data_IF_528789357165
#
_entry.id   IF_528789357165
#
_cell.length_a   1.000
_cell.length_b   1.000
_cell.length_c   1.000
_cell.angle_alpha   90.00
_cell.angle_beta   90.00
_cell.angle_gamma   90.00
#
_symmetry.space_group_name_H-M   'P 1'
#
loop_
_entity.id
_entity.type
_entity.pdbx_description
1 polymer ?
#
# COMPACT_ATOMS: atom_id res chain seq x y z
N UNK A 1 -24.10 59.19 78.48
CA UNK A 1 -24.12 60.38 78.50
C UNK A 1 -22.92 61.09 77.66
N UNK A 2 -21.84 61.93 77.20
CA UNK A 2 -23.00 62.34 76.01
C UNK A 2 -21.86 61.88 74.49
N UNK A 3 -22.49 61.58 73.55
CA UNK A 3 -22.81 62.30 72.77
C UNK A 3 -21.87 63.41 71.84
N UNK A 4 -22.30 63.46 70.62
CA UNK A 4 -21.50 64.62 69.70
C UNK A 4 -20.57 64.04 68.51
N UNK A 5 -20.94 63.51 67.74
CA UNK A 5 -21.63 64.47 66.24
C UNK A 5 -19.84 64.56 65.60
N UNK A 6 -20.30 63.68 64.12
CA UNK A 6 -20.02 65.04 63.04
C UNK A 6 -18.87 66.07 63.04
N UNK A 7 -17.98 65.64 61.67
CA UNK A 7 -17.48 66.46 61.15
C UNK A 7 -16.29 65.76 60.26
N UNK A 8 -17.68 65.82 59.03
CA UNK A 8 -17.24 66.68 57.41
C UNK A 8 -15.76 66.42 56.43
N UNK A 9 -16.40 65.55 55.57
CA UNK A 9 -16.10 65.45 54.41
C UNK A 9 -14.71 66.66 54.30
N UNK A 10 -13.85 65.91 53.45
CA UNK A 10 -12.78 66.82 52.39
C UNK A 10 -11.73 65.33 51.55
N UNK A 11 -12.08 65.84 50.13
CA UNK A 11 -11.64 64.94 49.08
C UNK A 11 -10.24 65.35 49.28
N UNK A 12 -9.38 63.77 49.20
CA UNK A 12 -8.31 63.68 48.47
C UNK A 12 -8.42 62.88 47.64
N UNK A 13 -8.34 62.94 46.13
CA UNK A 13 -7.91 62.37 45.48
C UNK A 13 -7.02 61.43 45.11
N UNK A 14 -7.47 60.08 46.19
CA UNK A 14 -6.01 58.96 45.95
C UNK A 14 -5.80 58.27 44.43
N UNK A 15 -4.86 58.65 43.87
CA UNK A 15 -5.01 58.01 42.71
C UNK A 15 -4.78 56.06 43.05
N UNK A 16 -5.67 55.77 42.37
CA UNK A 16 -5.53 54.05 42.09
C UNK A 16 -4.80 53.44 40.71
N UNK A 17 -3.57 53.34 41.52
CA UNK A 17 -2.71 52.59 40.50
C UNK A 17 -2.90 51.34 40.11
N UNK A 18 -3.64 51.16 38.84
CA UNK A 18 -4.30 50.34 38.16
C UNK A 18 -2.52 49.27 37.92
N UNK A 19 -2.42 48.63 39.36
CA UNK A 19 -1.28 47.21 38.01
C UNK A 19 -1.96 46.29 37.91
N UNK A 20 -1.93 46.75 36.16
CA UNK A 20 -1.95 45.51 35.46
C UNK A 20 -0.56 44.32 35.24
N UNK A 21 -1.26 43.61 36.20
CA UNK A 21 -0.32 41.99 35.81
C UNK A 21 -0.49 41.40 34.78
N UNK A 22 0.28 42.08 33.75
CA UNK A 22 0.64 41.65 32.39
C UNK A 22 1.10 40.21 32.65
N UNK A 23 0.37 39.13 32.94
CA UNK A 23 0.68 38.18 32.52
C UNK A 23 1.33 37.77 31.49
N UNK A 24 2.32 37.38 31.44
CA UNK A 24 3.01 37.09 30.00
C UNK A 24 3.03 35.40 29.99
N UNK A 25 1.95 34.75 29.41
CA UNK A 25 1.39 33.79 29.26
C UNK A 25 2.63 33.39 28.38
N UNK A 26 4.15 32.89 28.33
CA UNK A 26 5.01 32.32 27.60
C UNK A 26 4.17 31.19 26.84
N UNK A 27 3.38 31.36 25.72
CA UNK A 27 3.30 30.14 24.77
C UNK A 27 4.49 29.72 24.63
N UNK A 28 5.04 28.73 25.55
CA UNK A 28 5.92 28.12 24.77
C UNK A 28 5.73 27.09 23.34
N UNK A 29 6.85 27.62 22.54
CA UNK A 29 6.61 27.29 21.42
C UNK A 29 7.02 25.73 21.65
N UNK A 30 6.02 24.84 21.14
CA UNK A 30 6.12 23.61 21.57
C UNK A 30 6.68 22.76 19.83
N UNK A 31 8.49 22.48 20.03
CA UNK A 31 8.85 22.39 19.54
C UNK A 31 8.47 21.01 18.98
N UNK A 32 7.68 20.88 17.86
CA UNK A 32 7.23 19.75 17.16
C UNK A 32 8.13 18.55 17.10
N UNK A 33 7.17 17.53 18.65
CA UNK A 33 7.65 16.41 19.02
C UNK A 33 8.17 15.67 17.57
N UNK A 34 9.54 15.47 17.19
CA UNK A 34 9.86 14.31 16.20
C UNK A 34 8.81 13.32 16.42
N UNK A 35 8.41 12.91 15.25
CA UNK A 35 7.60 11.48 15.25
C UNK A 35 8.52 10.59 15.55
N UNK A 36 7.74 9.71 16.32
CA UNK A 36 8.64 8.40 16.75
C UNK A 36 9.44 7.74 15.61
N UNK A 37 10.23 6.99 15.62
CA UNK A 37 10.40 6.24 14.16
C UNK A 37 11.48 4.92 15.03
N UNK A 38 10.69 3.80 14.30
CA UNK A 38 11.35 2.28 15.31
C UNK A 38 11.48 1.46 14.06
N UNK A 39 12.90 1.03 14.15
CA UNK A 39 12.73 -0.22 12.82
C UNK A 39 13.36 -1.54 13.79
N UNK A 40 12.71 -2.82 13.24
CA UNK A 40 13.79 -4.07 13.46
C UNK A 40 14.10 -4.58 12.25
N UNK A 41 15.96 -4.80 12.15
CA UNK A 41 16.45 -5.70 11.10
C UNK A 41 16.86 -6.55 11.72
N UNK A 42 16.31 -8.06 10.49
CA UNK A 42 17.17 -8.87 11.01
C UNK A 42 17.69 -10.06 10.09
N UNK A 43 19.32 -9.89 9.90
CA UNK A 43 20.12 -10.65 8.86
C UNK A 43 20.75 -12.25 9.18
N UNK A 44 20.23 -12.92 8.11
CA UNK A 44 20.03 -14.68 8.66
C UNK A 44 21.21 -15.03 6.99
N UNK A 45 22.81 -15.29 7.73
CA UNK A 45 23.69 -15.98 7.10
C UNK A 45 24.00 -17.49 7.14
N UNK A 46 24.04 -17.21 8.58
CA UNK A 46 24.81 -18.73 8.83
C UNK A 46 23.76 -20.15 8.50
N UNK A 47 23.10 -19.93 7.85
CA UNK A 47 22.63 -21.46 7.53
C UNK A 47 23.13 -22.81 7.35
N UNK A 48 22.74 -23.64 8.28
CA UNK A 48 24.01 -24.95 8.06
C UNK A 48 23.38 -25.66 6.82
N UNK A 49 22.44 -25.37 5.79
CA UNK A 49 22.42 -25.34 4.49
C UNK A 49 22.18 -24.49 3.77
N UNK A 50 23.23 -23.86 2.50
CA UNK A 50 22.88 -23.36 1.89
C UNK A 50 23.33 -21.43 2.53
N UNK A 51 24.15 -21.29 3.06
CA UNK A 51 24.69 -20.27 3.53
C UNK A 51 24.73 -19.01 2.89
N UNK A 52 24.59 -17.87 3.05
CA UNK A 52 24.63 -16.60 2.25
C UNK A 52 25.39 -15.71 2.47
N UNK A 53 25.85 -14.70 2.03
CA UNK A 53 26.99 -14.05 2.09
C UNK A 53 26.76 -12.78 3.06
N UNK A 54 25.65 -12.01 1.99
CA UNK A 54 25.56 -10.80 2.29
C UNK A 54 24.70 -10.47 3.37
N UNK A 55 23.59 -11.31 3.59
CA UNK A 55 22.41 -10.70 4.40
C UNK A 55 23.18 -10.05 5.66
N UNK A 56 23.91 -10.32 6.75
CA UNK A 56 24.34 -10.18 7.63
C UNK A 56 25.46 -8.73 7.34
N UNK A 57 25.79 -8.37 6.50
CA UNK A 57 26.54 -6.97 6.05
C UNK A 57 25.47 -5.96 5.26
N UNK A 58 24.23 -6.83 4.69
CA UNK A 58 23.06 -6.12 4.39
C UNK A 58 22.41 -5.64 6.07
N UNK A 59 22.07 -5.77 6.57
CA UNK A 59 21.52 -5.47 8.08
C UNK A 59 22.44 -4.44 9.15
N UNK A 60 23.68 -4.74 8.28
CA UNK A 60 24.61 -3.75 9.16
C UNK A 60 24.10 -2.44 8.52
N UNK A 61 24.69 -2.37 7.74
CA UNK A 61 24.59 -1.06 6.62
C UNK A 61 23.56 -0.59 6.46
N UNK A 62 22.09 -1.54 6.50
CA UNK A 62 21.17 -0.57 7.00
C UNK A 62 20.64 -0.06 7.82
N UNK A 63 20.97 -1.04 9.51
CA UNK A 63 20.76 -0.49 10.40
C UNK A 63 21.62 0.97 10.73
N UNK A 64 22.54 1.12 10.20
CA UNK A 64 23.41 2.68 10.33
C UNK A 64 23.10 3.57 9.11
N UNK A 65 21.68 3.20 8.03
CA UNK A 65 21.41 4.14 7.56
C UNK A 65 19.97 4.42 7.95
N UNK A 66 19.33 3.60 8.76
CA UNK A 66 18.26 4.03 9.24
C UNK A 66 18.40 4.43 10.79
N UNK A 67 19.49 4.89 11.27
CA UNK A 67 20.21 5.46 12.52
C UNK A 67 20.52 6.98 12.35
N UNK A 68 20.75 7.03 11.14
CA UNK A 68 21.29 8.54 10.33
C UNK A 68 19.73 9.05 10.22
N UNK A 69 18.89 7.98 9.60
CA UNK A 69 17.40 8.61 9.76
C UNK A 69 16.55 8.90 10.72
N UNK A 70 16.94 9.03 11.74
CA UNK A 70 16.72 9.10 13.04
C UNK A 70 15.33 7.85 13.58
N UNK A 71 16.05 6.40 13.07
CA UNK A 71 15.17 5.30 13.62
C UNK A 71 15.56 4.99 14.53
N UNK A 72 15.08 4.32 16.39
CA UNK A 72 15.72 3.36 17.00
C UNK A 72 15.72 2.23 16.17
N UNK A 73 16.87 1.45 16.46
CA UNK A 73 16.97 -0.01 15.51
C UNK A 73 17.17 -0.68 16.79
N UNK A 74 16.43 -2.06 15.97
CA UNK A 74 16.67 -3.27 16.80
C UNK A 74 17.60 -4.01 15.90
N UNK A 75 18.18 -4.76 15.94
CA UNK A 75 19.37 -5.64 14.84
C UNK A 75 19.35 -6.94 15.66
N UNK A 76 19.16 -7.44 14.43
CA UNK A 76 19.22 -9.41 15.16
C UNK A 76 20.28 -9.75 13.63
N UNK A 77 21.30 -10.86 13.91
CA UNK A 77 21.99 -11.20 13.50
C UNK A 77 22.10 -12.50 13.43
N UNK A 78 21.64 -13.65 12.68
CA UNK A 78 21.65 -14.96 12.54
C UNK A 78 20.69 -15.37 13.56
N UNK A 79 19.76 -14.82 13.40
CA UNK A 79 18.64 -15.32 14.44
C UNK A 79 18.31 -16.65 14.05
N UNK A 80 17.55 -17.25 15.48
CA UNK A 80 16.91 -18.15 15.42
C UNK A 80 15.45 -18.01 15.02
N UNK A 81 14.35 -18.81 15.22
CA UNK A 81 13.16 -18.95 15.21
C UNK A 81 12.64 -18.30 16.52
N UNK A 82 12.66 -18.47 17.42
CA UNK A 82 12.54 -18.11 19.43
C UNK A 82 13.23 -16.88 19.14
N UNK A 83 14.22 -16.23 18.45
CA UNK A 83 14.64 -14.64 18.61
C UNK A 83 14.03 -13.90 17.71
N UNK A 84 13.84 -14.25 16.58
CA UNK A 84 12.76 -13.57 15.38
C UNK A 84 11.53 -13.34 15.55
N UNK A 85 10.78 -14.47 16.68
CA UNK A 85 9.27 -14.24 16.77
C UNK A 85 9.73 -13.35 18.42
N UNK A 86 10.28 -13.42 19.38
CA UNK A 86 10.47 -12.29 19.93
C UNK A 86 10.59 -11.12 19.61
N UNK A 87 11.26 -10.92 18.98
CA UNK A 87 11.97 -9.62 18.25
C UNK A 87 10.45 -9.40 17.65
N UNK A 88 10.31 -9.58 16.69
CA UNK A 88 8.91 -9.36 16.02
C UNK A 88 7.63 -9.16 17.41
N UNK A 89 7.52 -9.63 18.20
CA UNK A 89 6.83 -9.05 19.21
C UNK A 89 6.62 -8.18 20.18
N UNK A 90 8.26 -8.00 20.29
CA UNK A 90 9.05 -6.82 20.82
C UNK A 90 8.71 -5.45 20.04
N UNK A 91 8.92 -5.36 18.84
CA UNK A 91 8.77 -4.51 17.96
C UNK A 91 7.19 -3.87 17.58
N UNK A 92 6.49 -4.94 17.65
CA UNK A 92 4.77 -4.24 17.67
C UNK A 92 4.47 -3.30 18.73
N UNK A 93 5.02 -4.41 20.16
CA UNK A 93 4.55 -3.87 21.48
C UNK A 93 5.45 -2.06 21.57
N UNK A 94 6.41 -1.96 21.31
CA UNK A 94 6.68 -0.23 20.81
C UNK A 94 6.26 0.11 19.99
N UNK A 95 6.44 -0.50 18.70
CA UNK A 95 5.14 0.51 17.72
C UNK A 95 4.21 0.94 18.53
N UNK A 96 3.26 0.44 19.47
CA UNK A 96 2.07 0.99 19.76
C UNK A 96 2.35 2.20 20.38
N UNK A 97 3.22 3.07 19.73
CA UNK A 97 3.92 4.49 21.10
C UNK A 97 3.38 5.31 19.55
N UNK A 98 3.15 4.69 18.77
CA UNK A 98 3.10 5.33 17.12
C UNK A 98 4.08 5.72 16.76
N UNK A 99 4.11 7.01 15.23
CA UNK A 99 5.13 7.17 14.57
C UNK A 99 4.87 5.78 13.10
N UNK A 100 6.45 5.85 13.16
CA UNK A 100 6.59 4.78 11.65
C UNK A 100 7.55 3.91 12.20
N UNK A 101 7.26 2.78 11.62
CA UNK A 101 7.45 1.05 11.50
C UNK A 101 8.52 1.00 10.76
N UNK A 102 9.51 0.65 10.50
CA UNK A 102 10.26 -0.28 9.52
C UNK A 102 10.36 -1.91 9.79
N UNK A 103 10.34 -2.61 8.93
CA UNK A 103 11.23 -4.04 9.04
C UNK A 103 12.27 -3.83 7.75
N UNK A 104 12.80 -4.46 8.05
CA UNK A 104 13.56 -5.19 7.14
C UNK A 104 14.57 -6.18 7.07
N UNK A 105 14.36 -7.38 6.28
CA UNK A 105 15.06 -8.35 6.31
C UNK A 105 15.55 -8.70 5.34
N UNK A 106 16.85 -9.70 5.85
CA UNK A 106 17.47 -10.23 4.75
C UNK A 106 18.32 -11.48 4.86
N UNK A 107 17.75 -12.64 3.80
CA UNK A 107 18.04 -13.98 4.18
C UNK A 107 17.57 -14.92 3.17
N UNK A 108 17.08 -15.87 3.54
CA UNK A 108 16.15 -17.12 3.18
C UNK A 108 14.41 -16.79 2.93
N UNK A 109 13.76 -16.86 2.07
CA UNK A 109 12.15 -16.36 2.77
C UNK A 109 11.81 -17.69 1.26
N UNK A 110 10.96 -18.14 1.75
CA UNK A 110 9.64 -19.64 1.35
C UNK A 110 8.20 -18.84 1.22
N UNK A 111 8.01 -19.56 -0.03
CA UNK A 111 6.45 -19.47 0.10
C UNK A 111 5.52 -20.81 -0.03
N UNK A 112 5.15 -21.05 0.85
CA UNK A 112 3.76 -22.25 1.01
C UNK A 112 2.80 -21.76 1.36
N UNK A 113 1.61 -22.49 0.32
CA UNK A 113 0.26 -22.22 -0.33
C UNK A 113 -0.01 -20.78 -0.16
N UNK A 114 0.88 -20.12 -0.85
CA UNK A 114 0.84 -18.31 -0.83
C UNK A 114 0.50 -17.86 0.41
N UNK A 115 1.67 -18.40 1.15
CA UNK A 115 1.70 -17.52 2.56
C UNK A 115 3.72 -17.04 2.97
N UNK A 116 3.86 -16.50 3.06
CA UNK A 116 5.37 -16.21 2.76
C UNK A 116 6.25 -16.23 4.48
N UNK A 117 6.74 -17.33 4.59
CA UNK A 117 8.07 -17.35 5.51
C UNK A 117 9.38 -17.24 5.40
N UNK A 118 9.52 -16.24 6.54
CA UNK A 118 11.16 -16.20 6.96
C UNK A 118 11.86 -17.27 7.53
N UNK A 119 12.98 -17.38 7.04
CA UNK A 119 13.78 -18.66 7.56
C UNK A 119 15.03 -18.35 8.19
N UNK A 120 14.86 -18.90 9.81
CA UNK A 120 15.97 -18.93 10.51
C UNK A 120 16.95 -19.77 10.53
N UNK A 121 18.10 -19.01 11.35
CA UNK A 121 19.42 -19.78 10.70
C UNK A 121 19.06 -21.58 11.54
N UNK A 122 18.51 -21.50 12.25
CA UNK A 122 18.39 -23.10 12.78
C UNK A 122 17.03 -23.76 12.56
N UNK A 123 16.14 -23.20 11.15
CA UNK A 123 15.11 -23.86 10.45
C UNK A 123 16.02 -25.17 10.07
N UNK A 124 15.20 -26.52 10.43
CA UNK A 124 15.42 -27.47 9.92
C UNK A 124 13.91 -28.26 8.81
N UNK A 125 14.06 -27.75 7.56
CA UNK A 125 13.21 -27.84 6.93
C UNK A 125 13.03 -29.11 5.15
N UNK A 126 12.49 -29.86 6.05
CA UNK A 126 12.23 -31.20 5.10
C UNK A 126 11.18 -31.30 4.03
N UNK A 127 9.67 -30.30 4.59
CA UNK A 127 8.39 -30.21 3.89
C UNK A 127 7.94 -29.53 3.75
N UNK A 128 6.56 -29.00 3.26
CA UNK A 128 5.73 -27.93 3.35
C UNK A 128 5.23 -27.92 4.59
N UNK A 129 5.10 -29.15 5.16
CA UNK A 129 4.79 -29.01 7.38
C UNK A 129 5.30 -29.08 8.01
N UNK A 130 6.63 -29.39 8.13
CA UNK A 130 7.89 -28.38 8.64
C UNK A 130 8.30 -27.02 8.35
N UNK A 131 8.18 -26.58 7.28
CA UNK A 131 8.51 -25.44 6.92
C UNK A 131 7.45 -24.50 7.85
N UNK A 132 6.38 -24.70 8.08
CA UNK A 132 5.13 -23.80 9.03
C UNK A 132 5.68 -24.05 10.28
N UNK A 133 6.34 -25.12 10.80
CA UNK A 133 6.49 -25.10 11.89
C UNK A 133 8.05 -24.66 12.11
N UNK A 134 9.40 -24.65 11.27
CA UNK A 134 10.54 -24.31 11.64
C UNK A 134 10.63 -22.91 10.95
N UNK A 135 9.81 -22.17 10.04
CA UNK A 135 10.32 -20.30 9.91
C UNK A 135 9.30 -19.60 10.21
N UNK A 136 9.34 -18.09 10.46
CA UNK A 136 8.77 -17.67 10.97
C UNK A 136 7.82 -17.13 9.68
N UNK A 137 6.30 -17.20 9.96
CA UNK A 137 5.15 -16.58 8.97
C UNK A 137 5.46 -14.96 8.72
N UNK A 138 5.72 -14.21 8.09
CA UNK A 138 4.96 -13.11 7.69
C UNK A 138 3.97 -12.35 8.16
N UNK A 139 2.78 -13.23 8.22
CA UNK A 139 2.16 -12.73 8.92
C UNK A 139 1.65 -12.30 10.52
N UNK A 140 2.64 -12.88 11.18
CA UNK A 140 2.75 -12.24 12.45
C UNK A 140 3.35 -11.29 12.78
N UNK A 141 4.01 -10.40 11.57
CA UNK A 141 5.04 -9.18 11.92
C UNK A 141 3.51 -8.15 11.06
N UNK A 142 3.09 -8.68 10.35
CA UNK A 142 1.83 -7.83 9.33
C UNK A 142 0.36 -7.25 11.03
N UNK A 143 0.87 -8.68 11.27
CA UNK A 143 -0.75 -8.69 12.44
C UNK A 143 -0.24 -7.95 13.48
N UNK A 144 1.57 -7.84 14.50
CA UNK A 144 1.95 -6.94 15.11
C UNK A 144 1.90 -5.86 14.59
N UNK A 145 2.46 -5.26 13.17
CA UNK A 145 2.57 -4.19 12.98
C UNK A 145 0.96 -3.29 12.63
N UNK A 146 0.08 -4.17 12.35
CA UNK A 146 -1.73 -3.49 12.02
C UNK A 146 -2.47 -3.10 13.40
N UNK A 147 -1.86 -4.15 14.40
CA UNK A 147 -2.72 -3.60 16.31
C UNK A 147 -1.75 -2.68 16.25
N UNK A 148 -0.64 -2.37 16.24
CA UNK A 148 0.33 -1.21 16.78
C UNK A 148 -0.24 0.51 16.71
N UNK A 149 -1.64 0.17 15.47
CA UNK A 149 -1.91 1.84 15.11
C UNK A 149 -1.16 2.58 14.60
N UNK A 150 -0.19 2.62 14.57
CA UNK A 150 1.28 4.05 14.29
C UNK A 150 0.53 4.00 12.67
N UNK A 151 1.19 5.12 11.96
CA UNK A 151 0.93 5.86 10.64
C UNK A 151 1.23 5.16 9.90
N UNK A 152 2.69 5.03 9.60
CA UNK A 152 2.94 4.51 8.27
C UNK A 152 3.83 3.13 9.06
N UNK A 153 3.41 1.90 8.24
CA UNK A 153 4.41 0.69 8.23
C UNK A 153 5.33 0.67 6.55
N UNK A 154 6.08 0.22 6.97
CA UNK A 154 7.38 -0.03 5.61
C UNK A 154 8.15 -1.30 5.89
N UNK A 155 7.73 -2.31 5.22
CA UNK A 155 8.03 -3.77 5.41
C UNK A 155 8.78 -3.96 4.30
N UNK A 156 10.28 -4.61 4.28
CA UNK A 156 11.13 -4.52 3.41
C UNK A 156 11.78 -6.54 3.35
N UNK A 157 11.18 -6.86 2.41
CA UNK A 157 11.92 -8.37 2.45
C UNK A 157 13.02 -8.39 1.48
N UNK A 158 14.04 -8.48 1.60
CA UNK A 158 15.27 -8.56 0.41
C UNK A 158 15.60 -10.35 0.79
N UNK A 159 14.86 -11.03 0.77
CA UNK A 159 14.92 -12.41 0.90
C UNK A 159 15.26 -13.19 -0.84
N UNK A 160 16.65 -13.78 -0.82
CA UNK A 160 16.40 -14.62 -2.18
C UNK A 160 15.26 -15.62 -2.13
N UNK A 161 15.12 -15.62 -3.37
CA UNK A 161 14.06 -16.74 -4.09
C UNK A 161 14.29 -18.02 -4.40
N UNK A 162 15.80 -18.46 -4.39
CA UNK A 162 16.11 -19.82 -4.26
C UNK A 162 15.90 -20.24 -3.45
N UNK A 163 14.83 -21.36 -3.62
CA UNK A 163 14.27 -22.24 -2.21
C UNK A 163 15.33 -23.24 -2.37
N UNK A 164 16.42 -23.32 -1.28
CA UNK A 164 17.62 -24.36 -1.28
C UNK A 164 16.90 -25.49 -0.84
N UNK A 165 15.14 -25.45 -0.42
CA UNK A 165 14.65 -27.21 0.03
C UNK A 165 13.69 -27.40 -1.34
N UNK A 166 13.32 -26.78 -2.36
CA UNK A 166 12.82 -26.68 -3.62
C UNK A 166 12.72 -27.90 -4.15
N UNK A 167 13.60 -29.14 -4.12
CA UNK A 167 13.77 -30.45 -4.83
C UNK A 167 12.63 -31.48 -3.49
N UNK A 168 12.58 -30.53 -2.28
CA UNK A 168 11.91 -31.15 -1.44
C UNK A 168 10.58 -30.97 -1.18
N UNK A 169 10.27 -30.35 -2.03
CA UNK A 169 8.52 -29.40 -2.00
C UNK A 169 7.87 -29.72 -2.86
N UNK A 170 7.08 -30.70 -3.00
CA UNK A 170 6.42 -30.75 -4.55
C UNK A 170 5.33 -29.54 -4.91
N UNK A 171 5.04 -28.82 -3.86
CA UNK A 171 4.39 -27.38 -4.18
C UNK A 171 4.52 -26.15 -3.97
N UNK A 172 6.20 -26.08 -3.46
CA UNK A 172 6.39 -24.97 -3.42
C UNK A 172 6.86 -23.75 -4.93
N UNK A 173 5.79 -22.65 -4.61
CA UNK A 173 6.11 -21.89 -5.89
C UNK A 173 7.92 -21.04 -5.94
N UNK A 174 8.54 -20.81 -6.73
CA UNK A 174 9.22 -19.94 -7.00
C UNK A 174 9.05 -18.16 -6.11
N UNK A 175 10.12 -17.89 -5.46
CA UNK A 175 9.60 -16.37 -4.86
C UNK A 175 8.88 -16.08 -3.79
N UNK A 176 8.53 -15.11 -3.39
CA UNK A 176 7.76 -14.79 -2.07
C UNK A 176 5.97 -14.59 -2.41
N UNK A 177 5.29 -14.64 -2.47
CA UNK A 177 3.97 -14.11 -2.98
C UNK A 177 3.64 -12.66 -2.70
N UNK A 178 2.72 -12.20 -3.30
CA UNK A 178 2.79 -11.19 -3.02
C UNK A 178 1.47 -10.73 -1.93
N UNK A 179 1.76 -9.84 -0.99
CA UNK A 179 1.02 -9.85 0.44
C UNK A 179 0.54 -8.98 -0.06
N UNK A 180 -1.36 -8.52 0.16
CA UNK A 180 -2.25 -7.52 -0.28
C UNK A 180 -1.57 -6.65 1.19
N UNK A 181 -0.70 -5.44 1.21
CA UNK A 181 -0.53 -4.62 2.43
C UNK A 181 -2.14 -3.67 2.94
N UNK A 182 -1.58 -3.92 4.38
CA UNK A 182 -2.70 -3.27 5.07
C UNK A 182 -2.58 -1.86 5.55
N UNK A 183 -3.86 -1.68 5.45
CA UNK A 183 -3.80 -0.09 5.71
C UNK A 183 -2.64 0.53 6.04
N UNK A 184 -2.30 1.92 5.32
CA UNK A 184 -1.45 2.34 5.88
C UNK A 184 0.74 1.36 6.01
N UNK A 185 0.50 0.83 5.10
CA UNK A 185 1.35 -0.38 4.94
C UNK A 185 1.93 -0.16 3.34
N UNK A 186 3.60 -0.15 3.49
CA UNK A 186 4.19 -0.47 1.98
C UNK A 186 5.21 -1.97 2.16
N UNK A 187 4.60 -2.86 1.37
CA UNK A 187 5.75 -3.93 1.13
C UNK A 187 6.38 -4.04 0.30
N UNK A 188 7.48 -4.00 0.42
CA UNK A 188 8.92 -4.04 -0.59
C UNK A 188 9.16 -5.24 -0.86
N UNK A 189 9.79 -6.18 -1.76
CA UNK A 189 10.19 -7.10 -2.09
C UNK A 189 11.70 -6.86 -3.26
N UNK A 190 12.62 -7.65 -2.73
CA UNK A 190 13.85 -7.43 -3.69
C UNK A 190 13.79 -7.95 -4.93
N UNK A 191 12.42 -8.83 -5.29
CA UNK A 191 12.69 -9.03 -6.30
C UNK A 191 10.96 -9.21 -6.71
N UNK A 192 10.64 -9.09 -8.54
CA UNK A 192 9.01 -9.43 -8.68
C UNK A 192 8.43 -11.15 -8.20
N UNK A 193 7.29 -11.37 -8.26
CA UNK A 193 6.88 -12.11 -7.49
C UNK A 193 6.93 -13.51 -8.79
N UNK A 194 7.41 -14.66 -8.07
CA UNK A 194 8.40 -16.03 -9.12
C UNK A 194 9.40 -15.81 -9.71
N UNK A 195 10.05 -14.21 -9.02
CA UNK A 195 11.62 -14.23 -9.73
C UNK A 195 13.11 -14.47 -8.84
N UNK A 196 13.65 -14.58 -9.11
CA UNK A 196 15.33 -14.99 -8.21
C UNK A 196 15.60 -13.49 -7.87
N UNK A 197 16.47 -13.11 -6.73
CA UNK A 197 17.15 -12.31 -6.20
C UNK A 197 18.88 -12.69 -6.42
N UNK A 198 19.43 -11.86 -6.99
CA UNK A 198 21.00 -12.49 -6.93
C UNK A 198 21.66 -11.49 -5.45
N UNK A 199 22.39 -13.26 -5.26
CA UNK A 199 23.31 -12.51 -3.73
C UNK A 199 24.09 -10.86 -4.18
N UNK A 200 24.40 -10.98 -5.17
CA UNK A 200 25.53 -10.00 -5.61
C UNK A 200 26.96 -10.14 -5.68
N UNK A 201 28.00 -9.67 -6.11
CA UNK A 201 29.59 -9.95 -6.35
C UNK A 201 29.72 -8.82 -5.03
N UNK A 202 28.69 -7.94 -4.41
CA UNK A 202 29.49 -6.71 -3.82
C UNK A 202 29.71 -7.33 -2.04
N UNK A 203 29.57 -6.22 -1.55
CA UNK A 203 29.63 -5.82 -0.02
C UNK A 203 28.49 -6.31 0.28
N UNK A 204 27.35 -6.02 -0.40
CA UNK A 204 25.87 -5.86 -0.53
C UNK A 204 25.52 -6.41 -0.90
N UNK A 205 23.94 -7.44 -1.13
CA UNK A 205 23.08 -7.94 -1.75
C UNK A 205 23.08 -6.69 -3.05
N UNK A 206 22.62 -6.71 -4.29
CA UNK A 206 22.49 -5.73 -5.62
C UNK A 206 21.12 -5.30 -4.82
N UNK A 207 20.21 -5.46 -4.23
CA UNK A 207 19.05 -4.36 -3.91
C UNK A 207 19.25 -3.67 -3.22
N UNK A 208 19.79 -4.53 -1.94
CA UNK A 208 20.20 -2.96 -0.74
C UNK A 208 20.93 -2.28 -0.59
N UNK A 209 22.20 -2.49 -1.71
CA UNK A 209 23.10 -1.74 -2.32
C UNK A 209 22.26 -0.15 -2.51
N UNK A 210 21.32 -0.39 -3.94
CA UNK A 210 20.82 0.54 -4.31
C UNK A 210 19.58 1.13 -3.64
N UNK A 211 18.99 0.27 -2.54
CA UNK A 211 18.06 0.85 -1.37
C UNK A 211 19.15 1.78 -0.32
N UNK A 212 20.21 1.14 -0.31
CA UNK A 212 21.38 2.03 0.57
C UNK A 212 21.67 3.59 -0.03
N UNK A 213 21.65 3.71 -1.44
CA UNK A 213 21.92 4.70 -1.70
C UNK A 213 20.73 6.01 -2.52
N UNK A 214 19.32 4.97 -2.80
CA UNK A 214 18.30 5.96 -2.81
C UNK A 214 17.81 6.59 -1.52
N UNK A 215 18.09 6.04 -0.34
CA UNK A 215 17.73 6.17 0.71
C UNK A 215 18.88 7.80 1.47
N UNK A 216 19.48 7.78 0.52
CA UNK A 216 20.58 8.71 0.80
C UNK A 216 19.95 10.33 0.78
N UNK A 217 19.41 10.26 -0.75
CA UNK A 217 18.70 11.36 -1.18
C UNK A 217 17.93 11.45 -0.13
N UNK A 218 17.99 13.07 -0.19
CA UNK A 218 16.81 14.30 0.98
C UNK A 218 15.41 14.33 -0.07
N UNK A 219 14.11 14.60 0.70
CA UNK A 219 13.28 15.17 0.16
C UNK A 219 12.48 13.91 -0.40
N UNK A 220 12.89 12.59 -0.34
CA UNK A 220 12.34 11.55 -1.50
C UNK A 220 10.65 11.10 -0.62
N UNK A 221 10.19 11.00 -1.31
CA UNK A 221 9.24 10.26 -0.87
C UNK A 221 9.17 8.45 -0.94
N UNK A 222 8.46 8.08 0.04
CA UNK A 222 9.00 6.47 0.63
C UNK A 222 8.88 5.80 -0.87
N UNK A 223 7.67 6.09 -1.20
CA UNK A 223 7.54 5.48 -3.10
C UNK A 223 8.45 5.85 -3.81
N UNK A 224 8.74 7.12 -4.05
CA UNK A 224 9.86 7.51 -5.14
C UNK A 224 11.28 6.82 -4.53
N UNK A 225 11.39 6.08 -3.22
CA UNK A 225 13.22 6.06 -2.92
C UNK A 225 12.95 4.35 -3.92
N UNK A 226 11.83 3.32 -3.42
CA UNK A 226 11.31 2.37 -3.67
C UNK A 226 11.12 2.00 -5.74
N UNK A 227 10.67 3.07 -6.09
CA UNK A 227 10.38 3.45 -8.16
C UNK A 227 12.28 3.16 -8.07
N UNK A 228 12.61 4.37 -7.72
CA UNK A 228 14.30 4.40 -8.32
C UNK A 228 14.88 3.41 -7.88
N UNK A 229 14.86 2.55 -6.48
CA UNK A 229 15.42 1.25 -6.63
C UNK A 229 15.09 0.15 -7.53
N UNK A 230 13.75 0.37 -7.96
CA UNK A 230 13.28 -0.78 -8.67
C UNK A 230 14.10 0.17 -10.62
N UNK A 231 13.70 1.01 -10.81
CA UNK A 231 14.62 1.09 -11.98
C UNK A 231 16.13 0.95 -11.73
N UNK A 232 16.68 1.16 -10.83
CA UNK A 232 18.43 0.92 -10.69
C UNK A 232 18.82 -0.62 -10.57
N UNK A 233 18.13 -1.23 -9.78
CA UNK A 233 18.07 -2.86 -9.79
C UNK A 233 18.08 -3.48 -11.25
N UNK A 234 17.13 -2.76 -11.77
CA UNK A 234 16.36 -3.77 -13.53
C UNK A 234 17.53 -3.28 -14.19
N UNK A 235 18.20 -2.14 -14.22
CA UNK A 235 19.42 -1.54 -15.02
C UNK A 235 20.57 -2.96 -14.87
N UNK A 236 20.91 -2.18 -13.41
CA UNK A 236 22.04 -3.36 -13.00
C UNK A 236 22.42 -4.88 -13.05
N UNK A 237 21.03 -5.01 -13.33
CA UNK A 237 20.95 -6.71 -13.14
C UNK A 237 20.36 -6.91 -14.62
N UNK A 238 20.38 -5.86 -15.67
CA UNK A 238 20.03 -6.52 -16.82
C UNK A 238 18.30 -7.07 -16.93
N UNK A 239 17.60 -6.74 -16.17
CA UNK A 239 16.47 -6.70 -16.03
C UNK A 239 16.30 -8.65 -15.43
N UNK A 240 17.06 -8.97 -15.15
CA UNK A 240 16.91 -10.42 -14.39
C UNK A 240 16.31 -10.54 -13.00
N UNK A 241 16.95 -9.00 -12.32
CA UNK A 241 15.68 -9.02 -11.15
C UNK A 241 14.77 -7.73 -11.25
N UNK A 242 13.52 -7.55 -11.04
CA UNK A 242 12.66 -6.36 -10.85
C UNK A 242 12.14 -6.72 -9.39
N UNK A 243 12.57 -5.21 -8.68
CA UNK A 243 12.10 -5.17 -7.26
C UNK A 243 10.42 -5.04 -7.81
N UNK A 244 9.90 -5.26 -6.66
CA UNK A 244 8.15 -5.06 -6.66
C UNK A 244 8.03 -4.71 -4.99
N UNK A 245 6.70 -3.61 -4.82
CA UNK A 245 6.05 -3.35 -4.15
C UNK A 245 4.62 -3.16 -4.25
N UNK A 246 4.02 -3.19 -2.96
CA UNK A 246 2.48 -3.18 -2.91
C UNK A 246 2.41 -1.74 -1.70
N UNK A 247 1.27 -0.95 -1.85
CA UNK A 247 1.61 0.23 -1.03
C UNK A 247 0.04 0.74 -1.18
N UNK A 248 -0.66 0.55 0.53
CA UNK A 248 -1.71 1.20 1.12
C UNK A 248 -1.24 2.29 1.57
N UNK A 249 -0.15 3.38 1.63
CA UNK A 249 -0.57 4.28 2.22
C UNK A 249 -1.15 5.57 1.77
N UNK A 250 -1.68 6.00 2.70
CA UNK A 250 -2.76 7.20 2.28
C UNK A 250 -1.88 8.51 2.65
N UNK A 251 -0.78 8.98 3.39
CA UNK A 251 -0.23 10.01 2.99
C UNK A 251 1.21 9.78 2.99
N UNK A 252 1.70 11.22 2.59
CA UNK A 252 3.25 11.23 2.30
C UNK A 252 4.20 11.01 3.55
N UNK A 253 5.58 10.07 2.73
CA UNK A 253 6.13 9.83 3.73
C UNK A 253 7.28 10.18 3.29
N UNK A 254 8.23 11.31 3.79
CA UNK A 254 9.64 11.67 3.82
C UNK A 254 10.46 11.09 4.94
N UNK A 255 11.25 9.93 4.60
CA UNK A 255 12.23 9.82 4.98
C UNK A 255 13.39 10.22 5.48
N UNK A 256 14.22 10.81 4.40
CA UNK A 256 15.47 11.70 4.46
C UNK A 256 14.93 13.54 4.68
N UNK A 257 14.58 13.80 5.80
CA UNK A 257 14.85 15.05 6.07
C UNK A 257 15.86 16.07 6.35
N UNK A 258 16.77 16.76 5.21
CA UNK A 258 17.51 17.32 5.47
C UNK A 258 17.04 18.76 6.29
N UNK A 259 16.87 18.78 7.67
CA UNK A 259 17.27 20.33 8.14
C UNK A 259 18.05 20.68 8.02
N UNK A 260 17.90 21.81 6.76
CA UNK A 260 19.36 23.03 6.86
C UNK A 260 19.43 23.72 7.78
N UNK A 261 19.95 23.49 8.72
CA UNK A 261 19.90 24.40 9.87
C UNK A 261 21.22 25.56 9.57
N UNK A 262 20.93 26.38 8.42
CA UNK A 262 22.08 27.61 8.52
C UNK A 262 22.04 28.12 9.55
N UNK A 263 22.76 28.29 10.97
CA UNK A 263 23.53 28.75 11.70
C UNK A 263 24.12 29.82 10.74
N UNK A 264 23.48 30.73 10.27
CA UNK A 264 23.47 32.29 9.75
C UNK A 264 23.25 32.82 11.08
N UNK A 265 24.05 33.40 12.16
CA UNK A 265 23.32 35.15 13.07
C UNK A 265 22.90 35.93 11.23
N UNK A 266 21.49 35.98 10.86
CA UNK A 266 20.91 37.02 10.55
C UNK A 266 20.31 37.59 11.33
N UNK A 267 20.24 38.88 10.93
CA UNK A 267 19.06 40.27 11.60
C UNK A 267 17.95 39.53 11.31
N UNK A 268 17.23 39.80 12.18
CA UNK A 268 15.25 39.04 11.75
C UNK A 268 14.68 39.70 10.62
N UNK A 269 15.00 39.28 9.29
CA UNK A 269 14.19 39.87 7.89
C UNK A 269 12.62 40.19 9.01
N UNK A 270 12.41 40.85 8.41
CA UNK A 270 10.09 40.91 8.30
C UNK A 270 9.69 39.88 8.02
N UNK A 271 9.20 39.17 9.13
CA UNK A 271 8.15 38.17 8.92
C UNK A 271 7.58 38.24 7.14
N UNK A 272 8.00 36.97 6.60
CA UNK A 272 7.50 36.90 5.22
C UNK A 272 5.93 36.40 5.28
N UNK A 273 4.96 36.82 4.68
CA UNK A 273 3.72 36.72 4.50
C UNK A 273 3.67 35.33 3.87
N UNK A 274 2.85 34.73 5.59
CA UNK A 274 2.63 32.83 4.51
C UNK A 274 2.82 32.69 3.15
N UNK A 275 3.73 31.50 2.40
CA UNK A 275 3.17 31.68 0.80
C UNK A 275 2.37 31.20 0.74
N UNK A 276 1.02 32.25 0.03
CA UNK A 276 -0.25 32.22 0.03
C UNK A 276 -0.37 30.99 -1.42
N UNK A 277 0.43 31.57 -2.49
CA UNK A 277 0.96 31.11 -3.94
C UNK A 277 1.04 29.19 -3.61
N UNK A 278 2.03 28.60 -2.76
CA UNK A 278 2.51 27.80 -2.85
C UNK A 278 1.45 26.52 -1.84
N UNK A 279 0.36 27.35 -1.09
CA UNK A 279 -0.32 26.64 0.26
C UNK A 279 -1.69 26.36 -0.64
N UNK A 280 -1.94 27.63 -1.77
CA UNK A 280 -2.74 27.43 -3.02
C UNK A 280 -2.75 26.33 -4.18
N UNK A 281 -1.25 26.51 -4.82
CA UNK A 281 -0.79 25.39 -5.79
C UNK A 281 -1.34 23.93 -5.06
N UNK A 282 -0.74 23.72 -3.24
CA UNK A 282 -0.80 22.86 -3.39
C UNK A 282 -2.03 21.88 -2.81
N UNK A 283 -2.90 22.78 -3.04
CA UNK A 283 -4.33 22.70 -2.79
C UNK A 283 -4.84 22.22 -4.22
N UNK A 284 -4.68 22.26 -5.13
CA UNK A 284 -5.41 22.26 -6.11
C UNK A 284 -4.63 21.27 -7.15
N UNK A 285 -3.33 21.11 -6.96
CA UNK A 285 -2.07 20.41 -7.65
C UNK A 285 -2.50 19.37 -8.17
N UNK A 286 -2.87 18.72 -7.47
CA UNK A 286 -3.62 16.85 -7.86
C UNK A 286 -5.06 16.79 -8.07
N UNK A 287 -5.87 17.61 -8.24
CA UNK A 287 -7.33 18.02 -8.55
C UNK A 287 -7.49 17.72 -10.02
N UNK A 288 -9.10 17.46 -10.51
CA UNK A 288 -9.02 17.06 -11.85
C UNK A 288 -9.73 18.41 -12.12
N UNK A 289 -10.11 19.68 -11.42
CA UNK A 289 -11.40 20.32 -11.55
C UNK A 289 -10.37 21.40 -12.39
N UNK A 290 -11.02 21.89 -13.75
CA UNK A 290 -10.19 22.99 -14.23
C UNK A 290 -10.31 24.25 -14.19
N UNK A 291 -11.52 24.86 -13.25
CA UNK A 291 -11.78 26.06 -12.48
C UNK A 291 -11.34 26.15 -11.04
N UNK A 292 -10.26 25.38 -10.84
CA UNK A 292 -9.09 25.61 -9.62
C UNK A 292 -8.15 25.84 -9.97
N UNK A 293 -7.69 25.24 -11.11
CA UNK A 293 -6.61 25.39 -11.98
C UNK A 293 -6.70 26.83 -12.92
N UNK A 294 -8.18 27.74 -13.07
CA UNK A 294 -8.27 28.85 -13.78
C UNK A 294 -8.06 30.11 -12.72
N UNK A 295 -8.70 29.66 -11.54
CA UNK A 295 -8.65 30.14 -10.67
C UNK A 295 -7.24 30.91 -10.01
N UNK A 296 -6.61 29.63 -9.91
CA UNK A 296 -4.99 30.02 -9.57
C UNK A 296 -3.93 31.31 -10.92
N UNK A 297 -4.29 30.62 -11.85
CA UNK A 297 -3.72 31.50 -12.82
C UNK A 297 -4.62 32.67 -12.80
N UNK A 298 -5.83 33.23 -12.70
CA UNK A 298 -6.58 34.26 -12.73
C UNK A 298 -5.40 35.26 -11.34
N UNK A 299 -4.97 34.53 -10.06
CA UNK A 299 -4.67 35.27 -8.89
C UNK A 299 -3.18 35.02 -9.16
N UNK A 300 -2.45 34.39 -10.01
CA UNK A 300 -1.09 33.97 -10.26
C UNK A 300 -0.54 33.38 -11.31
N UNK A 301 -1.16 34.79 -11.97
CA UNK A 301 -0.73 34.97 -14.06
C UNK A 301 0.91 34.59 -14.13
N UNK A 302 1.62 35.11 -13.32
CA UNK A 302 2.88 34.97 -13.49
C UNK A 302 3.81 34.21 -12.76
N UNK A 303 3.08 33.48 -11.19
CA UNK A 303 3.73 33.07 -9.99
C UNK A 303 4.27 31.80 -10.67
N UNK A 304 4.81 30.93 -9.49
CA UNK A 304 6.15 30.03 -9.35
C UNK A 304 5.51 28.42 -10.51
N UNK A 305 4.34 28.54 -10.39
CA UNK A 305 3.52 27.32 -10.59
C UNK A 305 2.96 27.53 -12.13
N UNK A 306 2.71 28.81 -12.72
CA UNK A 306 1.71 29.19 -13.84
C UNK A 306 1.61 28.64 -14.39
N UNK A 307 3.21 27.91 -15.09
CA UNK A 307 3.64 27.12 -16.18
C UNK A 307 3.03 25.66 -16.19
N UNK A 308 2.97 25.22 -15.18
CA UNK A 308 2.54 23.90 -14.46
C UNK A 308 0.93 24.08 -14.63
N UNK A 309 0.72 24.83 -14.05
CA UNK A 309 -1.03 25.31 -13.74
C UNK A 309 -1.37 25.00 -15.45
N UNK A 310 -0.93 26.18 -16.21
CA UNK A 310 -1.33 25.97 -17.56
C UNK A 310 -1.44 24.23 -18.26
N UNK A 311 -0.55 23.89 -17.93
CA UNK A 311 -0.22 22.28 -18.77
C UNK A 311 -1.23 21.46 -17.84
N UNK A 312 -1.87 21.27 -16.45
CA UNK A 312 -2.75 20.71 -15.94
C UNK A 312 -3.66 21.25 -16.67
N UNK A 313 -4.41 22.65 -16.71
CA UNK A 313 -5.51 22.38 -17.21
C UNK A 313 -5.56 22.43 -18.56
N UNK A 314 -4.73 22.53 -19.38
CA UNK A 314 -4.73 21.74 -20.40
C UNK A 314 -4.93 20.29 -20.86
N UNK A 315 -4.47 19.70 -19.55
CA UNK A 315 -4.69 18.09 -19.42
C UNK A 315 -6.25 17.93 -18.99
N UNK A 316 -6.46 19.00 -18.15
CA UNK A 316 -8.01 18.35 -17.12
C UNK A 316 -9.39 19.03 -18.45
N UNK A 317 -8.67 19.97 -19.44
CA UNK A 317 -9.55 20.59 -19.95
C UNK A 317 -9.89 20.11 -21.02
N UNK A 318 -9.01 19.07 -21.47
CA UNK A 318 -8.96 18.54 -22.68
C UNK A 318 -9.95 17.52 -22.60
N UNK A 319 -11.11 17.62 -23.20
CA UNK A 319 -12.19 16.43 -22.71
C UNK A 319 -11.33 15.00 -23.70
N UNK A 320 -11.10 14.10 -22.02
CA UNK A 320 -10.87 12.84 -21.78
C UNK A 320 -11.03 12.21 -23.57
N UNK A 321 -9.92 11.73 -24.44
CA UNK A 321 -9.94 11.63 -25.63
C UNK A 321 -11.49 10.28 -25.30
N UNK A 322 -12.45 10.87 -25.59
CA UNK A 322 -13.43 10.08 -25.87
C UNK A 322 -13.29 8.21 -25.96
N UNK A 323 -12.80 7.47 -25.20
CA UNK A 323 -11.85 6.65 -25.25
C UNK A 323 -13.22 5.84 -25.43
N UNK A 324 -12.95 5.44 -26.53
CA UNK A 324 -13.85 4.84 -27.76
C UNK A 324 -14.47 3.75 -27.03
N UNK A 325 -15.87 3.75 -26.03
CA UNK A 325 -16.56 2.86 -25.49
C UNK A 325 -17.20 2.10 -26.85
N UNK A 326 -17.49 2.93 -27.91
CA UNK A 326 -18.44 2.51 -28.95
C UNK A 326 -17.11 0.88 -30.16
N UNK A 327 -15.99 1.23 -29.23
CA UNK A 327 -15.11 -0.41 -30.18
C UNK A 327 -15.77 -1.45 -28.76
N UNK A 328 -16.29 -1.35 -28.16
CA UNK A 328 -17.11 -2.32 -27.14
C UNK A 328 -18.73 -2.90 -27.78
N UNK A 329 -19.08 -1.83 -27.93
CA UNK A 329 -20.92 -1.75 -28.60
C UNK A 329 -21.13 -2.89 -29.95
N UNK A 330 -21.67 -3.49 -29.71
CA UNK A 330 -22.89 -4.32 -30.61
C UNK A 330 -22.93 -5.71 -29.58
N UNK A 331 -23.11 -7.14 -30.50
CA UNK A 331 -23.79 -8.05 -29.79
C UNK A 331 -22.30 -9.18 -29.38
N UNK A 332 -22.49 -9.59 -28.28
CA UNK A 332 -21.52 -10.94 -28.10
C UNK A 332 -21.66 -11.88 -27.21
N UNK A 333 -21.75 -12.93 -27.54
CA UNK A 333 -21.85 -14.45 -27.20
C UNK A 333 -20.60 -14.75 -25.91
N UNK A 334 -21.87 -14.82 -24.59
CA UNK A 334 -21.48 -15.19 -23.78
C UNK A 334 -21.56 -16.30 -23.33
N UNK A 335 -20.01 -16.77 -22.94
CA UNK A 335 -20.23 -18.68 -22.18
C UNK A 335 -20.10 -18.66 -20.98
N UNK A 336 -20.89 -19.04 -19.80
CA UNK A 336 -20.67 -18.91 -18.57
C UNK A 336 -20.34 -20.56 -18.38
N UNK A 337 -19.41 -20.66 -17.82
CA UNK A 337 -18.77 -22.20 -17.13
C UNK A 337 -18.84 -22.47 -15.94
N UNK A 338 -19.07 -23.39 -15.49
CA UNK A 338 -19.25 -23.75 -13.64
C UNK A 338 -18.73 -25.01 -13.64
N UNK A 339 -17.77 -25.14 -13.21
CA UNK A 339 -17.18 -26.54 -12.88
C UNK A 339 -18.13 -26.97 -12.20
N UNK A 340 -17.71 -28.60 -12.02
CA UNK A 340 -18.07 -29.48 -10.83
C UNK A 340 -17.72 -29.30 -9.16
N UNK A 341 -18.68 -28.29 -8.05
CA UNK A 341 -18.26 -28.16 -7.08
C UNK A 341 -19.09 -28.78 -5.90
N UNK A 342 -18.39 -29.30 -5.09
CA UNK A 342 -18.84 -30.45 -3.84
C UNK A 342 -20.00 -31.22 -4.69
N UNK A 343 -21.14 -30.97 -4.03
CA UNK A 343 -22.66 -31.58 -4.79
C UNK A 343 -23.06 -31.57 -6.31
N UNK A 344 -22.66 -30.03 -6.38
CA UNK A 344 -23.15 -29.00 -7.47
C UNK A 344 -22.27 -30.01 -8.89
N UNK A 345 -23.49 -30.41 -9.88
CA UNK A 345 -22.96 -30.42 -11.29
C UNK A 345 -22.34 -29.83 -11.69
N UNK A 346 -21.20 -30.31 -13.09
CA UNK A 346 -20.67 -29.00 -14.08
C UNK A 346 -21.69 -28.42 -15.01
N UNK A 347 -21.76 -27.35 -15.24
CA UNK A 347 -22.74 -26.70 -16.31
C UNK A 347 -22.19 -25.74 -17.30
N UNK A 348 -22.53 -25.50 -18.40
CA UNK A 348 -22.50 -24.70 -19.33
C UNK A 348 -23.41 -23.93 -19.71
N UNK A 349 -23.63 -22.51 -19.99
CA UNK A 349 -24.99 -21.91 -20.33
C UNK A 349 -24.03 -21.25 -21.59
N UNK A 350 -25.43 -20.66 -22.61
CA UNK A 350 -24.41 -19.38 -23.40
C UNK A 350 -26.04 -19.00 -23.79
N UNK A 351 -25.61 -17.50 -23.73
CA UNK A 351 -26.30 -16.26 -23.97
C UNK A 351 -25.82 -15.16 -24.53
N UNK A 352 -26.84 -14.38 -25.39
CA UNK A 352 -26.10 -12.98 -26.18
C UNK A 352 -26.36 -11.85 -24.95
N UNK A 353 -24.95 -11.05 -25.24
CA UNK A 353 -25.06 -9.75 -24.25
C UNK A 353 -24.96 -8.76 -25.55
N UNK A 354 -25.84 -7.41 -25.37
CA UNK A 354 -25.34 -6.17 -26.00
C UNK A 354 -24.81 -5.36 -25.30
N UNK A 355 -24.11 -4.89 -26.04
CA UNK A 355 -23.19 -3.89 -25.37
C UNK A 355 -23.19 -2.26 -26.21
N UNK A 356 -24.04 -1.38 -25.25
CA UNK A 356 -23.87 -0.02 -25.82
C UNK A 356 -23.35 1.31 -24.76
N UNK A 357 -22.53 1.90 -25.36
CA UNK A 357 -21.78 2.96 -24.77
C UNK A 357 -21.14 2.75 -23.20
N UNK A 358 -20.46 1.34 -23.50
CA UNK A 358 -20.13 0.64 -22.49
C UNK A 358 -20.79 -0.19 -21.36
N UNK A 359 -22.38 -0.07 -21.23
CA UNK A 359 -22.95 -0.89 -20.82
C UNK A 359 -23.69 -2.26 -20.96
N UNK A 360 -23.34 -3.00 -20.56
CA UNK A 360 -23.35 -4.16 -20.73
C UNK A 360 -24.85 -4.98 -20.31
N UNK A 361 -25.38 -5.90 -21.04
CA UNK A 361 -26.72 -6.69 -20.88
C UNK A 361 -27.19 -7.90 -21.13
N UNK A 362 -27.07 -8.70 -20.81
CA UNK A 362 -27.85 -9.63 -21.09
C UNK A 362 -29.09 -10.18 -20.30
N UNK A 363 -29.95 -11.23 -21.17
CA UNK A 363 -30.71 -12.25 -20.46
C UNK A 363 -30.77 -13.79 -21.20
N UNK A 364 -30.85 -14.74 -20.35
CA UNK A 364 -31.54 -16.08 -20.67
C UNK A 364 -32.90 -16.47 -19.64
N UNK A 365 -33.80 -16.65 -20.66
CA UNK A 365 -34.60 -17.33 -20.40
C UNK A 365 -35.99 -15.93 -19.45
N UNK A 366 -36.88 -16.10 -19.00
CA UNK A 366 -37.92 -14.96 -18.64
C UNK A 366 -37.48 -14.80 -17.46
N UNK A 367 -37.38 -13.45 -16.98
CA UNK A 367 -36.93 -12.81 -15.29
C UNK A 367 -38.08 -13.69 -14.32
N UNK A 368 -37.55 -14.40 -13.67
CA UNK A 368 -38.65 -14.63 -12.59
C UNK A 368 -39.50 -16.03 -12.39
N UNK A 369 -38.17 -17.04 -14.06
CA UNK A 369 -39.15 -18.28 -14.08
C UNK A 369 -37.70 -18.99 -13.25
N UNK A 370 -37.78 -20.44 -12.76
CA UNK A 370 -36.91 -21.33 -12.81
C UNK A 370 -35.95 -21.08 -14.04
N UNK A 371 -34.57 -20.85 -13.68
CA UNK A 371 -33.08 -21.26 -14.81
C UNK A 371 -32.77 -19.33 -15.54
N UNK A 372 -33.67 -18.71 -15.63
CA UNK A 372 -33.68 -17.57 -15.75
C UNK A 372 -32.07 -16.72 -15.25
N UNK A 373 -31.42 -15.82 -16.35
CA UNK A 373 -30.10 -15.58 -15.83
C UNK A 373 -30.60 -14.34 -15.97
N UNK A 374 -29.27 -13.12 -15.45
CA UNK A 374 -29.40 -11.95 -15.66
C UNK A 374 -27.78 -11.28 -16.03
N UNK A 375 -27.28 -10.62 -16.47
CA UNK A 375 -25.59 -10.01 -16.53
C UNK A 375 -26.16 -8.58 -17.13
N UNK A 376 -25.68 -7.61 -15.77
CA UNK A 376 -25.35 -6.26 -16.10
C UNK A 376 -24.34 -5.80 -15.77
N UNK A 377 -23.71 -4.65 -16.84
CA UNK A 377 -22.50 -3.94 -16.03
C UNK A 377 -21.97 -3.24 -17.10
N UNK A 378 -20.87 -2.56 -16.43
CA UNK A 378 -20.37 -1.66 -17.38
C UNK A 378 -18.72 -1.61 -17.41
N UNK A 379 -18.25 -1.43 -19.00
CA UNK A 379 -17.69 -1.74 -19.42
C UNK A 379 -16.48 -0.19 -19.25
N UNK A 380 -14.99 -0.39 -18.77
CA UNK A 380 -14.44 1.17 -18.74
C UNK A 380 -14.07 1.07 -19.75
N UNK A 381 -13.48 2.36 -20.15
CA UNK A 381 -12.25 2.33 -20.98
C UNK A 381 -11.08 2.17 -21.25
N UNK A 382 -10.85 1.27 -20.30
CA UNK A 382 -9.46 0.44 -19.90
C UNK A 382 -9.89 -1.00 -20.35
N UNK A 383 -11.05 -1.38 -20.36
CA UNK A 383 -11.74 -2.62 -20.88
C UNK A 383 -12.06 -3.59 -19.68
N UNK A 384 -12.02 -2.45 -18.79
CA UNK A 384 -12.48 -3.61 -17.42
C UNK A 384 -13.85 -3.39 -16.84
N UNK A 385 -14.48 -4.46 -16.57
CA UNK A 385 -16.07 -4.72 -16.35
C UNK A 385 -16.32 -5.55 -14.60
N UNK A 386 -17.05 -4.61 -13.91
CA UNK A 386 -17.64 -5.67 -13.00
C UNK A 386 -19.42 -5.70 -13.47
N UNK A 387 -19.70 -7.15 -13.41
CA UNK A 387 -20.62 -7.50 -13.83
C UNK A 387 -21.56 -8.46 -12.68
N UNK A 388 -22.81 -7.44 -12.58
CA UNK A 388 -23.74 -8.59 -11.64
C UNK A 388 -24.78 -9.38 -12.75
N UNK A 389 -24.18 -10.61 -11.99
CA UNK A 389 -25.21 -11.69 -12.54
C UNK A 389 -26.18 -12.27 -11.31
N UNK A 390 -27.26 -12.04 -11.89
CA UNK A 390 -28.67 -12.56 -11.06
C UNK A 390 -29.34 -13.76 -11.97
N UNK A 391 -29.80 -14.80 -11.28
CA UNK A 391 -30.57 -15.38 -11.61
C UNK A 391 -31.34 -16.80 -10.67
N UNK A 392 -31.89 -17.56 -11.23
CA UNK A 392 -32.82 -18.25 -10.30
C UNK A 392 -32.80 -19.78 -10.49
N UNK A 393 -32.57 -20.46 -9.19
CA UNK A 393 -32.14 -22.13 -9.77
C UNK A 393 -33.18 -22.62 -10.96
N UNK A 394 -32.97 -23.24 -12.09
CA UNK A 394 -33.39 -24.07 -13.22
C UNK A 394 -33.08 -25.50 -12.58
N UNK A 395 -32.18 -26.24 -12.36
CA UNK A 395 -31.71 -27.51 -12.36
C UNK A 395 -30.76 -27.28 -11.06
N UNK A 396 -31.99 -28.06 -9.59
CA UNK A 396 -31.23 -27.94 -8.76
C UNK A 396 -30.08 -29.03 -8.48
N UNK A 397 -29.72 -29.86 -9.33
CA UNK A 397 -28.22 -30.51 -9.37
C UNK A 397 -27.24 -29.86 -10.22
N UNK A 398 -27.54 -28.51 -10.54
CA UNK A 398 -26.15 -27.45 -10.11
C UNK A 398 -26.21 -26.62 -9.59
N UNK A 399 -27.12 -26.40 -8.11
CA UNK A 399 -27.59 -25.82 -7.25
C UNK A 399 -26.03 -26.12 -6.36
N UNK A 400 -24.82 -24.94 -5.99
CA UNK A 400 -23.95 -25.38 -4.71
C UNK A 400 -25.47 -25.16 -2.99
N UNK A 401 -24.90 -25.96 -2.12
CA UNK A 401 -26.25 -26.22 -1.30
C UNK A 401 -27.44 -26.65 -1.38
N UNK A 402 -27.77 -27.65 -1.66
CA UNK A 402 -28.35 -28.39 -2.57
C UNK A 402 -30.26 -27.07 -2.39
N UNK A 403 -29.86 -26.27 -2.87
CA UNK A 403 -30.33 -24.96 -3.17
C UNK A 403 -32.06 -25.75 -4.04
N UNK A 404 -32.93 -25.58 -3.91
CA UNK A 404 -34.37 -25.78 -4.58
C UNK A 404 -34.45 -25.06 -5.92
N UNK A 405 -35.18 -25.39 -6.62
CA UNK A 405 -35.45 -24.94 -8.19
C UNK A 405 -36.42 -23.84 -7.34
N UNK A 406 -36.29 -22.91 -8.11
CA UNK A 406 -37.02 -21.61 -7.95
C UNK A 406 -36.02 -20.46 -6.94
N UNK A 407 -35.01 -21.09 -6.18
CA UNK A 407 -34.21 -20.41 -5.50
C UNK A 407 -33.29 -19.28 -6.36
N UNK A 408 -33.61 -17.66 -5.55
CA UNK A 408 -32.76 -16.81 -6.22
C UNK A 408 -31.21 -17.04 -5.79
N UNK A 409 -30.16 -16.45 -6.79
CA UNK A 409 -28.95 -16.39 -6.27
C UNK A 409 -28.57 -15.26 -7.39
N UNK A 410 -27.32 -14.48 -7.05
CA UNK A 410 -26.54 -13.88 -7.17
C UNK A 410 -25.50 -13.63 -6.86
N UNK A 411 -24.35 -12.74 -8.23
CA UNK A 411 -23.02 -13.02 -7.70
C UNK A 411 -22.37 -12.08 -8.75
N UNK A 412 -21.21 -11.83 -8.14
CA UNK A 412 -20.53 -10.42 -9.13
C UNK A 412 -19.57 -11.21 -9.95
N UNK A 413 -18.84 -10.64 -11.18
CA UNK A 413 -18.01 -11.33 -11.94
C UNK A 413 -17.15 -9.87 -12.62
N UNK A 414 -15.54 -9.88 -12.03
CA UNK A 414 -14.90 -9.15 -12.55
C UNK A 414 -14.34 -9.56 -13.79
N UNK A 415 -14.39 -8.45 -14.96
CA UNK A 415 -14.47 -8.82 -16.54
C UNK A 415 -12.96 -7.93 -17.11
N UNK A 416 -12.49 -8.34 -18.31
CA UNK A 416 -11.55 -7.39 -19.04
C UNK A 416 -11.69 -8.09 -20.05
N UNK A 417 -12.02 -6.81 -21.21
CA UNK A 417 -12.46 -6.75 -22.53
C UNK A 417 -11.45 -6.56 -23.22
N UNK A 418 -10.72 -7.08 -23.95
CA UNK A 418 -9.62 -6.74 -25.23
C UNK A 418 -10.38 -6.95 -26.77
N UNK A 419 -10.32 -5.92 -27.64
CA UNK A 419 -10.93 -6.04 -28.84
C UNK A 419 -12.02 -6.62 -29.10
N UNK A 420 -12.15 -7.91 -29.55
CA UNK A 420 -13.27 -8.49 -29.68
C UNK A 420 -13.48 -9.81 -28.56
N UNK A 421 -12.41 -9.92 -27.42
CA UNK A 421 -12.96 -10.73 -26.51
C UNK A 421 -12.86 -10.09 -25.18
N UNK A 422 -13.53 -11.04 -24.16
CA UNK A 422 -13.80 -10.79 -22.63
C UNK A 422 -13.47 -11.90 -22.13
N UNK A 423 -12.81 -11.96 -20.57
CA UNK A 423 -12.79 -13.21 -20.16
C UNK A 423 -12.99 -12.53 -18.76
N UNK A 424 -13.84 -12.97 -17.63
CA UNK A 424 -14.68 -12.74 -16.33
C UNK A 424 -14.25 -13.82 -15.14
N UNK A 425 -14.10 -13.61 -14.71
CA UNK A 425 -14.52 -14.43 -13.35
C UNK A 425 -14.97 -14.04 -12.12
N UNK A 426 -15.66 -15.26 -11.67
CA UNK A 426 -16.50 -15.14 -10.01
C UNK A 426 -15.65 -14.88 -8.82
N UNK A 427 -15.94 -13.49 -8.38
CA UNK A 427 -15.28 -12.58 -7.04
C UNK A 427 -15.41 -13.65 -6.21
N UNK A 428 -16.64 -14.36 -5.93
CA UNK A 428 -17.00 -14.42 -4.48
C UNK A 428 -16.04 -16.18 -3.80
N UNK A 429 -14.93 -15.35 -3.16
CA UNK A 429 -13.92 -16.70 -2.69
C UNK A 429 -14.63 -18.08 -2.03
N UNK A 430 -15.65 -18.23 -1.17
CA UNK A 430 -16.25 -19.01 -0.98
C UNK A 430 -17.35 -19.77 -2.15
N UNK A 431 -17.18 -19.72 -3.12
CA UNK A 431 -18.67 -19.90 -3.83
C UNK A 431 -18.21 -20.80 -5.15
N UNK A 432 -18.70 -21.08 -5.99
CA UNK A 432 -18.35 -22.20 -6.95
C UNK A 432 -17.93 -21.11 -7.84
N UNK A 433 -16.10 -21.49 -8.65
CA UNK A 433 -15.74 -21.05 -9.25
C UNK A 433 -16.08 -21.13 -10.82
N UNK A 434 -16.95 -19.81 -11.16
CA UNK A 434 -17.87 -19.76 -12.53
C UNK A 434 -16.59 -18.50 -13.63
N UNK A 435 -16.57 -19.21 -14.83
CA UNK A 435 -15.85 -17.97 -15.87
C UNK A 435 -16.80 -17.93 -16.85
N UNK A 436 -16.94 -16.67 -17.51
CA UNK A 436 -17.15 -16.07 -18.03
C UNK A 436 -16.42 -15.83 -19.43
N UNK A 437 -16.86 -16.09 -20.78
CA UNK A 437 -16.27 -15.98 -21.80
C UNK A 437 -17.21 -15.01 -22.69
N UNK A 438 -16.41 -13.74 -23.57
CA UNK A 438 -17.27 -12.82 -24.38
C UNK A 438 -16.72 -12.84 -25.75
N UNK A 439 -17.48 -13.25 -26.48
CA UNK A 439 -16.84 -13.29 -28.27
C UNK A 439 -17.70 -12.21 -28.38
N UNK A 440 -17.22 -11.25 -29.70
CA UNK A 440 -18.25 -10.08 -30.23
C UNK A 440 -18.00 -11.08 -31.26
#
# INVERSE_FOLDING_TARGET
>A
MPDVSVWRRLGMAAAVGLWILASVSSVGAQVPREEPRLALVIGNSAYRESPLRNPVNDVRAMAQRLRELGFTVLVHENATKRTMEAAIIEFGRRLAEGGVGAFYYAGHGLQVRGRNYLVPVDAEIEDEASTRVAAVDVELLLEQMGEAKNRVNIVILDACRNNPFERRMRGASRGLAAVDAARGTLVAYATAPGSVAADGDGKNGLYTEELLEALREPGLKVEEVFKRVRINVARRSKGTQTPWESSSLTGDLVVNVTVNVTTAAVAAPPASAPDREGLFWMSIKDGTDPAAFEAYLKQYPQGTFATLARQRLASVSQPAPARDLARFDGAWNVTVQCPAHGSASAYTRRLLAQVKDGALAAQLGDVGQPGFLTLSGKIQPDGKASIDARGMVGDPRNAVNRLSQGATYAYRVDAVFEGARGVGNRTDDAARPCSLTFVK
#
